data_IF_931615990522
#
_entry.id   IF_931615990522
#
_cell.length_a   1.000
_cell.length_b   1.000
_cell.length_c   1.000
_cell.angle_alpha   90.00
_cell.angle_beta   90.00
_cell.angle_gamma   90.00
#
_symmetry.space_group_name_H-M   'P 1'
#
loop_
_entity.id
_entity.type
_entity.pdbx_description
1 polymer ?
#
# COMPACT_ATOMS: atom_id res chain seq x y z
N UNK A 1 18.12 7.13 14.24
CA UNK A 1 17.42 7.10 12.82
C UNK A 1 17.75 5.80 12.53
N UNK A 2 16.70 4.99 12.25
CA UNK A 2 15.68 3.54 11.71
C UNK A 2 15.06 3.96 10.39
N UNK A 3 15.88 3.88 9.00
CA UNK A 3 15.19 4.20 8.15
C UNK A 3 14.56 3.05 7.70
N UNK A 4 13.16 2.99 8.05
CA UNK A 4 11.94 1.95 7.67
C UNK A 4 11.71 1.49 6.01
N UNK A 5 12.63 0.82 5.67
CA UNK A 5 11.97 0.37 4.19
C UNK A 5 11.77 1.06 3.00
N UNK A 6 12.26 2.49 3.02
CA UNK A 6 12.20 3.12 2.06
C UNK A 6 13.72 3.30 0.99
N UNK A 7 13.36 2.14 0.17
CA UNK A 7 14.29 2.51 -1.18
C UNK A 7 13.85 3.16 -2.03
N UNK A 8 14.40 4.18 -2.27
CA UNK A 8 14.15 5.50 -3.74
C UNK A 8 14.73 6.55 -3.20
N UNK A 9 14.80 7.49 -4.44
CA UNK A 9 15.49 8.65 -4.50
C UNK A 9 14.63 9.90 -3.68
N UNK A 10 13.56 9.65 -3.86
CA UNK A 10 12.43 10.60 -4.01
C UNK A 10 11.31 9.97 -2.65
N UNK A 11 12.07 9.51 -2.06
CA UNK A 11 10.90 9.33 -0.99
C UNK A 11 11.61 8.81 0.50
N UNK A 12 11.14 9.51 1.82
CA UNK A 12 11.69 8.60 2.82
C UNK A 12 10.76 8.36 3.69
N UNK A 13 10.87 7.57 4.86
CA UNK A 13 10.07 7.20 5.47
C UNK A 13 10.80 7.03 6.94
N UNK A 14 10.04 7.64 7.79
CA UNK A 14 9.92 7.78 9.03
C UNK A 14 9.22 7.30 10.11
N UNK A 15 9.11 6.53 10.24
CA UNK A 15 7.92 5.13 11.46
C UNK A 15 8.65 4.92 13.06
N UNK A 16 7.69 5.10 13.80
CA UNK A 16 8.13 4.85 15.09
C UNK A 16 6.93 4.30 15.90
N UNK A 17 7.09 3.60 17.21
CA UNK A 17 5.89 3.09 18.16
C UNK A 17 6.45 4.33 19.17
N UNK A 18 5.81 5.66 18.88
CA UNK A 18 5.74 6.97 19.94
C UNK A 18 4.56 7.31 19.70
N UNK A 19 3.98 8.40 20.70
CA UNK A 19 3.08 9.42 20.48
C UNK A 19 3.63 10.47 18.96
N UNK A 20 2.25 10.60 18.55
CA UNK A 20 2.38 11.16 17.21
C UNK A 20 2.91 12.79 17.55
N UNK A 21 3.13 13.53 18.62
CA UNK A 21 3.79 14.93 18.78
C UNK A 21 5.20 14.57 19.11
N UNK A 22 5.65 13.29 19.71
CA UNK A 22 7.02 12.99 19.90
C UNK A 22 7.79 12.76 18.25
N UNK A 23 7.22 12.54 17.47
CA UNK A 23 8.08 12.62 16.30
C UNK A 23 9.15 13.40 15.93
N UNK A 24 8.71 14.82 15.56
CA UNK A 24 10.06 16.14 16.13
C UNK A 24 10.56 16.24 16.84
N UNK A 25 10.77 15.26 17.93
CA UNK A 25 11.56 15.45 18.87
C UNK A 25 12.63 14.11 18.73
N UNK A 26 12.48 13.28 18.24
CA UNK A 26 12.89 12.17 17.67
C UNK A 26 13.78 11.69 16.27
N UNK A 27 13.14 13.13 16.05
CA UNK A 27 14.00 13.13 14.51
C UNK A 27 14.29 14.32 14.04
N UNK A 28 15.31 15.00 14.60
CA UNK A 28 15.60 16.32 14.51
C UNK A 28 15.77 16.68 13.49
N UNK A 29 15.67 16.12 12.00
CA UNK A 29 16.02 16.60 10.69
C UNK A 29 14.56 17.03 10.79
N UNK A 30 13.27 16.54 11.08
CA UNK A 30 12.10 16.89 10.92
C UNK A 30 12.22 18.92 11.71
N UNK A 31 13.02 19.57 12.49
CA UNK A 31 13.41 20.68 12.69
C UNK A 31 14.24 21.34 11.75
N UNK A 32 14.70 20.63 11.01
CA UNK A 32 15.54 21.72 9.65
C UNK A 32 14.95 22.30 8.86
N UNK A 33 15.07 23.38 9.13
CA UNK A 33 14.76 24.33 7.35
C UNK A 33 14.80 23.61 5.80
N UNK A 34 15.89 23.16 6.38
CA UNK A 34 16.16 21.97 4.70
C UNK A 34 15.62 20.88 4.63
N UNK A 35 14.60 20.73 5.35
CA UNK A 35 13.89 19.60 5.48
C UNK A 35 12.77 19.56 4.68
N UNK A 36 12.72 19.87 3.44
CA UNK A 36 11.35 20.59 2.19
C UNK A 36 11.08 19.36 1.31
N UNK A 37 9.77 19.14 1.73
CA UNK A 37 8.37 18.18 0.69
C UNK A 37 7.93 18.95 0.08
N UNK A 38 7.48 18.76 -1.35
CA UNK A 38 6.13 19.16 -2.00
C UNK A 38 4.87 18.26 -1.26
N UNK A 39 4.94 17.33 -0.53
CA UNK A 39 3.92 16.44 -0.12
C UNK A 39 4.56 15.92 1.12
N UNK A 40 3.64 15.49 1.98
CA UNK A 40 3.91 14.42 3.33
C UNK A 40 2.65 13.78 3.48
N UNK A 41 2.80 12.30 4.24
CA UNK A 41 1.58 11.64 4.15
C UNK A 41 2.36 11.21 6.04
N UNK A 42 1.65 11.11 6.66
CA UNK A 42 1.72 11.20 8.25
C UNK A 42 0.07 9.44 8.48
N UNK A 43 0.88 9.23 9.49
CA UNK A 43 -0.19 8.08 10.21
C UNK A 43 0.12 8.00 11.55
N UNK A 44 -1.29 7.67 12.42
CA UNK A 44 -0.97 7.47 13.63
C UNK A 44 -2.03 6.00 13.95
N UNK A 45 -1.40 4.91 14.06
CA UNK A 45 -1.80 3.37 14.45
C UNK A 45 -2.04 3.57 16.06
N UNK A 46 -3.61 3.41 16.10
CA UNK A 46 -4.69 2.73 17.70
C UNK A 46 -3.99 1.06 17.12
N UNK A 47 -3.57 0.61 18.00
CA UNK A 47 -2.81 -1.10 17.95
C UNK A 47 -4.01 -1.36 19.03
N UNK A 48 -4.63 -2.59 18.81
CA UNK A 48 -5.27 -3.45 20.18
C UNK A 48 -4.01 -4.52 20.46
N UNK A 49 -3.00 -4.59 20.03
CA UNK A 49 -1.61 -5.67 20.56
C UNK A 49 -1.22 -4.40 21.47
N UNK A 50 -0.36 -4.95 22.48
CA UNK A 50 0.19 -4.82 23.55
C UNK A 50 1.51 -4.73 23.29
N UNK A 51 1.81 -5.83 22.53
CA UNK A 51 2.99 -5.50 22.18
C UNK A 51 4.18 -4.99 20.70
N UNK A 52 4.87 -3.89 20.94
CA UNK A 52 5.14 -3.08 19.98
C UNK A 52 6.19 -3.40 19.00
N UNK A 53 5.50 -3.81 17.57
CA UNK A 53 6.56 -4.27 16.31
C UNK A 53 6.66 -2.82 15.52
N UNK A 54 7.95 -2.29 15.43
CA UNK A 54 8.34 -2.10 14.54
C UNK A 54 7.83 -1.79 13.23
N UNK A 55 8.21 -2.69 12.47
CA UNK A 55 8.13 -2.99 11.49
C UNK A 55 6.58 -3.18 10.86
N UNK A 56 5.43 -2.90 12.01
CA UNK A 56 4.13 -2.24 11.68
C UNK A 56 3.59 -1.22 11.82
N UNK A 57 4.38 -0.08 12.12
CA UNK A 57 4.17 1.27 12.22
C UNK A 57 4.60 1.81 10.61
N UNK A 58 3.33 2.39 10.03
CA UNK A 58 3.08 3.44 8.92
C UNK A 58 3.50 4.75 8.81
N UNK A 59 3.89 5.47 7.81
CA UNK A 59 3.73 4.89 6.44
C UNK A 59 4.42 3.74 5.69
N UNK A 60 3.99 3.27 5.26
CA UNK A 60 4.25 1.81 4.57
C UNK A 60 5.20 2.87 3.14
N UNK A 61 5.75 1.68 2.56
CA UNK A 61 6.65 2.50 0.87
C UNK A 61 5.39 2.95 0.01
N UNK A 62 4.15 2.91 -0.35
CA UNK A 62 3.54 3.44 -0.53
C UNK A 62 1.83 4.44 -0.17
N UNK A 63 1.68 3.83 0.79
CA UNK A 63 0.41 3.86 1.16
C UNK A 63 0.76 3.69 3.13
N UNK A 64 -0.49 4.82 3.72
CA UNK A 64 -0.97 4.73 4.66
C UNK A 64 -2.20 4.46 5.16
N UNK A 65 -2.79 3.31 5.72
CA UNK A 65 -4.30 2.70 6.24
C UNK A 65 -4.91 2.77 7.12
N UNK A 66 -5.69 3.68 7.14
CA UNK A 66 -6.61 3.73 8.45
C UNK A 66 -7.69 2.81 8.22
N UNK A 67 -8.18 1.47 8.93
CA UNK A 67 -9.09 0.83 8.39
C UNK A 67 -8.49 -0.74 9.22
N UNK A 68 -9.52 -1.14 8.64
CA UNK A 68 -9.01 -3.38 8.24
C UNK A 68 -9.76 -3.82 7.34
N UNK A 69 -8.77 -4.71 6.54
CA UNK A 69 -8.94 -5.35 5.50
C UNK A 69 -10.09 -6.62 6.00
N UNK A 70 -11.08 -6.27 5.95
CA UNK A 70 -11.75 -7.77 5.78
C UNK A 70 -11.92 -8.63 5.10
N UNK A 71 -11.47 -8.54 3.93
CA UNK A 71 -11.52 -9.38 2.96
C UNK A 71 -9.96 -10.59 2.61
N UNK A 72 -8.92 -10.03 3.74
CA UNK A 72 -7.14 -10.45 3.58
C UNK A 72 -7.20 -11.82 3.26
N UNK A 73 -8.07 -12.96 4.20
CA UNK A 73 -7.89 -14.42 4.19
C UNK A 73 -8.19 -14.61 2.12
N UNK A 74 -9.05 -14.04 1.76
CA UNK A 74 -9.50 -14.52 0.10
C UNK A 74 -8.52 -13.73 -0.69
N UNK A 75 -8.13 -12.70 -0.49
CA UNK A 75 -7.25 -11.77 -1.15
C UNK A 75 -6.10 -12.40 -1.07
N UNK A 76 -5.22 -12.95 0.00
CA UNK A 76 -3.77 -13.62 -0.11
C UNK A 76 -3.74 -14.84 -0.74
N UNK A 77 -5.43 -15.84 -0.77
CA UNK A 77 -5.03 -16.54 -1.41
C UNK A 77 -5.01 -16.51 -3.48
N UNK A 78 -6.12 -15.79 -3.39
CA UNK A 78 -6.00 -15.09 -5.14
C UNK A 78 -4.77 -14.71 -5.65
N UNK A 79 -4.09 -13.76 -4.47
CA UNK A 79 -2.80 -12.96 -4.93
C UNK A 79 -1.41 -14.09 -5.23
N UNK A 80 -1.74 -15.70 -4.53
CA UNK A 80 -0.91 -16.81 -4.88
C UNK A 80 -1.18 -16.84 -6.15
N UNK A 81 -2.34 -16.86 -6.81
CA UNK A 81 -2.39 -17.52 -8.06
C UNK A 81 -1.61 -16.44 -9.25
N UNK A 82 -1.89 -15.19 -9.31
CA UNK A 82 -1.95 -14.13 -9.34
C UNK A 82 -0.58 -13.32 -9.63
N UNK A 83 0.53 -13.90 -8.54
CA UNK A 83 2.04 -13.53 -8.25
C UNK A 83 2.52 -14.36 -9.45
N UNK A 84 2.18 -15.59 -9.93
CA UNK A 84 3.32 -16.18 -10.58
C UNK A 84 2.98 -15.52 -12.29
N UNK A 85 2.16 -14.68 -12.46
CA UNK A 85 1.78 -14.07 -14.12
C UNK A 85 2.48 -12.82 -13.54
N UNK A 86 1.82 -12.23 -12.80
CA UNK A 86 2.41 -10.40 -12.46
C UNK A 86 4.01 -10.33 -12.69
N UNK A 87 4.56 -11.74 -11.73
CA UNK A 87 6.09 -11.01 -11.75
C UNK A 87 6.79 -11.84 -12.96
N UNK A 88 6.13 -12.63 -13.34
CA UNK A 88 7.01 -13.06 -15.30
C UNK A 88 6.97 -11.59 -16.22
N UNK A 89 5.47 -11.26 -16.18
CA UNK A 89 5.41 -10.64 -17.17
C UNK A 89 6.05 -9.32 -17.43
N UNK A 90 6.50 -8.81 -16.06
CA UNK A 90 6.75 -6.98 -15.67
C UNK A 90 8.34 -7.01 -15.33
N UNK A 91 8.80 -8.45 -14.29
CA UNK A 91 10.31 -8.42 -13.79
C UNK A 91 11.14 -9.38 -14.24
N UNK A 92 10.52 -10.38 -15.10
CA UNK A 92 11.48 -11.14 -15.79
C UNK A 92 12.24 -12.24 -15.42
N UNK A 93 13.26 -11.81 -15.36
CA UNK A 93 14.41 -12.44 -15.02
C UNK A 93 14.22 -12.58 -13.49
N UNK A 94 13.95 -11.83 -12.81
CA UNK A 94 13.70 -11.37 -11.47
C UNK A 94 12.70 -11.50 -10.87
N UNK A 95 11.66 -12.60 -11.52
CA UNK A 95 10.62 -12.18 -11.12
C UNK A 95 10.89 -13.61 -10.03
N UNK A 96 11.51 -14.34 -9.49
CA UNK A 96 12.30 -15.19 -8.40
C UNK A 96 12.26 -14.35 -7.07
N UNK A 97 12.77 -12.99 -7.55
CA UNK A 97 13.61 -12.24 -6.31
C UNK A 97 12.32 -11.57 -5.86
N UNK A 98 11.10 -10.82 -6.42
CA UNK A 98 9.97 -10.63 -5.73
C UNK A 98 8.74 -11.48 -4.91
N UNK A 99 9.45 -12.61 -5.07
CA UNK A 99 8.17 -13.19 -4.52
C UNK A 99 8.60 -14.16 -3.45
N UNK A 100 7.72 -14.24 -1.97
CA UNK A 100 6.60 -13.24 -2.29
C UNK A 100 6.43 -12.27 -2.23
N UNK A 101 5.16 -11.46 -3.28
CA UNK A 101 4.99 -10.03 -3.11
C UNK A 101 4.55 -9.81 -1.44
N UNK A 102 3.70 -10.51 -1.07
CA UNK A 102 3.22 -10.47 0.73
C UNK A 102 3.89 -11.24 1.45
N UNK A 103 5.01 -10.78 2.17
CA UNK A 103 5.86 -11.31 3.07
C UNK A 103 4.83 -12.04 4.36
N UNK A 104 5.31 -13.38 4.78
CA UNK A 104 4.07 -14.20 5.82
C UNK A 104 4.68 -13.06 6.92
N UNK A 105 3.28 -12.75 7.91
CA UNK A 105 3.43 -12.07 8.79
C UNK A 105 3.08 -10.75 8.47
N UNK A 106 2.46 -10.03 7.87
CA UNK A 106 2.15 -8.96 6.98
C UNK A 106 0.99 -8.55 8.42
N UNK A 107 1.02 -7.76 8.04
CA UNK A 107 -0.24 -6.68 8.48
C UNK A 107 -0.87 -6.96 6.95
N UNK A 108 -2.67 -6.35 7.26
CA UNK A 108 -3.53 -6.44 6.54
C UNK A 108 -3.32 -4.95 5.52
N UNK A 109 -2.59 -4.16 6.09
CA UNK A 109 -2.37 -3.07 5.89
C UNK A 109 -1.03 -2.97 4.34
N UNK A 110 -0.04 -4.12 5.33
CA UNK A 110 1.09 -4.19 4.81
C UNK A 110 0.98 -5.15 3.54
N UNK A 111 0.32 -6.07 3.84
CA UNK A 111 -0.36 -6.72 2.23
C UNK A 111 -0.43 -6.07 1.30
N UNK A 112 -1.19 -5.11 1.08
CA UNK A 112 -2.37 -4.39 0.69
C UNK A 112 -1.10 -3.20 0.07
N UNK A 113 0.03 -2.83 1.64
CA UNK A 113 1.36 -1.65 0.47
C UNK A 113 1.68 -2.66 -0.86
N UNK A 114 1.93 -3.81 -0.57
CA UNK A 114 3.06 -4.78 -0.95
C UNK A 114 2.30 -5.07 -2.34
N UNK A 115 1.34 -5.22 -3.17
CA UNK A 115 0.31 -5.47 -3.91
C UNK A 115 0.00 -4.09 -4.52
N UNK A 116 -0.05 -3.37 -3.90
CA UNK A 116 0.17 -1.74 -4.54
C UNK A 116 1.12 -1.34 -5.27
N UNK A 117 2.37 -1.24 -4.23
CA UNK A 117 3.91 -1.24 -5.00
C UNK A 117 4.34 -2.23 -6.11
N UNK A 118 3.83 -3.36 -5.90
CA UNK A 118 3.59 -4.52 -7.42
C UNK A 118 3.09 -3.52 -8.50
N UNK A 119 1.75 -2.94 -8.25
CA UNK A 119 1.03 -2.69 -9.29
C UNK A 119 1.70 -1.30 -10.11
N UNK A 120 2.49 -0.58 -9.15
CA UNK A 120 2.46 0.95 -9.21
C UNK A 120 4.08 0.33 -10.46
N UNK A 121 5.00 -0.60 -9.37
CA UNK A 121 6.41 -0.53 -10.46
C UNK A 121 5.63 -1.48 -11.40
N UNK A 122 5.00 -2.09 -12.04
CA UNK A 122 4.30 -2.45 -13.29
C UNK A 122 4.03 -1.56 -13.74
N UNK A 123 3.98 -0.34 -13.67
CA UNK A 123 3.65 0.68 -14.83
C UNK A 123 2.35 1.26 -14.83
N UNK A 124 1.90 1.09 -13.62
CA UNK A 124 -0.15 1.09 -13.09
C UNK A 124 0.28 2.55 -12.89
N UNK A 125 -0.67 3.44 -12.80
CA UNK A 125 -0.15 5.07 -12.15
C UNK A 125 -0.82 4.38 -10.44
N UNK A 126 -0.87 5.34 -9.65
CA UNK A 126 -1.21 4.93 -7.82
C UNK A 126 -2.89 5.34 -8.35
N UNK A 127 -3.06 6.21 -9.27
CA UNK A 127 -5.30 6.27 -8.82
C UNK A 127 -5.56 4.88 -9.64
N UNK A 128 -5.11 4.45 -10.91
CA UNK A 128 -5.44 2.92 -11.24
C UNK A 128 -4.96 1.59 -10.01
N UNK A 129 -3.68 1.86 -9.51
CA UNK A 129 -3.85 0.55 -8.69
C UNK A 129 -4.70 0.89 -7.50
N UNK A 130 -5.15 2.05 -7.08
CA UNK A 130 -6.01 2.08 -6.02
C UNK A 130 -7.34 1.80 -6.74
N UNK A 131 -8.13 2.12 -7.64
CA UNK A 131 -9.27 1.57 -8.65
C UNK A 131 -9.08 0.27 -8.61
N UNK A 132 -8.31 -0.63 -9.12
CA UNK A 132 -7.71 -1.73 -9.24
C UNK A 132 -8.16 -2.87 -7.75
N UNK A 133 -7.29 -2.38 -6.76
CA UNK A 133 -7.81 -3.03 -5.45
C UNK A 133 -8.69 -2.37 -4.57
N UNK A 134 -9.37 -1.35 -4.56
CA UNK A 134 -10.16 -0.68 -3.73
C UNK A 134 -11.50 0.11 -4.74
N UNK A 135 -12.00 -0.40 -5.49
CA UNK A 135 -13.14 0.40 -6.70
C UNK A 135 -14.45 0.64 -5.79
N UNK A 136 -14.66 1.51 -6.35
CA UNK A 136 -16.04 2.15 -5.63
C UNK A 136 -17.64 0.89 -6.09
N UNK A 137 -18.19 1.28 -5.30
CA UNK A 137 -19.47 0.48 -5.24
C UNK A 137 -20.22 1.06 -6.61
N UNK A 138 -21.19 0.81 -7.38
CA UNK A 138 -21.27 1.34 -8.70
C UNK A 138 -22.92 1.00 -8.78
N UNK A 139 -23.42 -0.65 -8.69
CA UNK A 139 -24.24 -1.28 -9.09
C UNK A 139 -25.50 -0.65 -8.97
N UNK A 140 -25.52 0.54 -7.49
CA UNK A 140 -26.77 0.83 -7.11
C UNK A 140 -26.97 1.95 -7.07
N UNK A 141 -25.95 2.39 -7.32
CA UNK A 141 -25.62 4.52 -7.20
C UNK A 141 -27.05 4.83 -7.84
N UNK A 142 -27.82 6.04 -7.31
CA UNK A 142 -28.99 6.89 -7.92
C UNK A 142 -28.72 7.83 -8.68
N UNK A 143 -27.60 7.81 -9.11
CA UNK A 143 -27.12 8.39 -10.59
C UNK A 143 -26.45 7.99 -11.52
N UNK A 144 -27.06 7.82 -12.59
CA UNK A 144 -25.81 6.94 -13.93
C UNK A 144 -25.03 7.73 -13.99
N UNK A 145 -23.74 6.32 -13.84
CA UNK A 145 -22.40 6.98 -14.27
C UNK A 145 -22.07 6.60 -15.51
N UNK A 146 -21.39 7.80 -16.05
CA UNK A 146 -20.35 7.54 -17.41
C UNK A 146 -19.98 6.44 -17.95
N UNK A 147 -20.17 5.72 -19.45
CA UNK A 147 -19.89 4.44 -19.60
C UNK A 147 -18.68 4.39 -19.70
N UNK A 148 -17.85 5.03 -19.57
CA UNK A 148 -16.18 4.86 -19.56
C UNK A 148 -15.71 4.56 -18.46
N UNK A 149 -16.75 4.82 -17.01
CA UNK A 149 -16.13 4.30 -15.88
C UNK A 149 -17.05 3.37 -15.56
N UNK A 150 -17.91 2.77 -16.04
CA UNK A 150 -18.88 1.74 -15.89
C UNK A 150 -17.72 0.22 -16.33
N UNK A 151 -17.24 1.02 -17.75
CA UNK A 151 -15.98 -0.23 -18.35
C UNK A 151 -14.48 -0.07 -17.20
N UNK A 152 -14.30 0.96 -17.09
CA UNK A 152 -13.14 0.82 -16.42
C UNK A 152 -13.01 -0.22 -15.05
N UNK A 153 -14.37 -0.08 -14.35
CA UNK A 153 -14.87 -0.27 -12.98
C UNK A 153 -14.92 -2.07 -13.08
N UNK A 154 -15.83 -2.30 -14.47
CA UNK A 154 -15.82 -3.53 -14.78
C UNK A 154 -14.72 -4.24 -15.48
N UNK A 155 -13.45 -3.37 -15.84
CA UNK A 155 -11.90 -3.98 -16.04
C UNK A 155 -11.76 -4.68 -14.62
N UNK A 156 -11.68 -3.29 -13.98
CA UNK A 156 -10.93 -3.73 -12.85
C UNK A 156 -11.46 -5.09 -11.85
N UNK A 157 -12.18 -4.78 -11.73
CA UNK A 157 -13.39 -6.67 -11.09
C UNK A 157 -13.14 -7.96 -11.79
N UNK A 158 -12.66 -7.54 -13.06
CA UNK A 158 -12.34 -8.50 -13.48
C UNK A 158 -10.64 -8.66 -13.65
N UNK A 159 -10.21 -7.84 -13.36
CA UNK A 159 -8.40 -8.81 -13.37
C UNK A 159 -8.58 -8.74 -12.01
N UNK A 160 -8.54 -7.85 -10.68
CA UNK A 160 -8.51 -8.11 -9.50
C UNK A 160 -9.73 -8.35 -8.26
N UNK A 161 -9.57 -9.09 -7.68
CA UNK A 161 -10.58 -9.23 -6.19
C UNK A 161 -10.73 -7.88 -5.54
N UNK A 162 -11.59 -7.31 -4.83
CA UNK A 162 -11.49 -6.06 -4.36
C UNK A 162 -10.86 -6.31 -2.87
N UNK A 163 -10.23 -5.44 -2.46
CA UNK A 163 -9.48 -5.37 -1.37
C UNK A 163 -10.47 -4.83 -0.29
#
# INVERSE_FOLDING_TARGET
MVITNTFGANRFTLARHDLAEQVAEFYPDLKDDQFISAFAIYHQRYSTNTFPQWWLAQPFRMLAHNGEINTLKGNMNWMKSHEIRMASATFGDMAEDIKPIVAAGSSDSAALDSVFEVLVRAGRSAPMAKTMLVPESWSKQAVELPQAWRDMYSYCNSVMEPW
#
